data_IF_088204608912
#
_entry.id   IF_088204608912
#
_cell.length_a   1.000
_cell.length_b   1.000
_cell.length_c   1.000
_cell.angle_alpha   90.00
_cell.angle_beta   90.00
_cell.angle_gamma   90.00
#
_symmetry.space_group_name_H-M   'P 1'
#
loop_
_entity.id
_entity.type
_entity.pdbx_description
1 polymer ?
#
# COMPACT_ATOMS: atom_id res chain seq x y z
N UNK A 1 17.47 -1.97 -13.56
CA UNK A 1 16.96 -1.75 -12.92
C UNK A 1 15.76 -0.78 -13.15
N UNK A 2 14.49 -0.73 -12.76
CA UNK A 2 13.58 0.45 -12.31
C UNK A 2 14.18 1.24 -11.18
N UNK A 3 14.34 2.62 -11.39
CA UNK A 3 14.59 3.03 -10.07
C UNK A 3 13.01 3.24 -8.93
N UNK A 4 12.84 3.19 -7.66
CA UNK A 4 12.45 2.89 -6.93
C UNK A 4 11.60 4.45 -7.04
N UNK A 5 12.15 5.61 -7.40
CA UNK A 5 11.91 6.87 -7.62
C UNK A 5 10.75 6.88 -9.03
N UNK A 6 11.39 5.88 -9.67
CA UNK A 6 10.32 6.01 -11.19
C UNK A 6 8.94 5.24 -10.98
N UNK A 7 9.38 4.44 -10.07
CA UNK A 7 7.74 3.29 -9.43
C UNK A 7 6.85 4.50 -8.89
N UNK A 8 7.21 4.77 -7.42
CA UNK A 8 7.00 5.76 -6.99
C UNK A 8 6.25 7.26 -7.78
N UNK A 9 7.20 7.75 -8.55
CA UNK A 9 6.22 8.61 -9.93
C UNK A 9 5.63 8.14 -10.54
N UNK A 10 5.45 7.25 -11.43
CA UNK A 10 4.74 6.33 -12.22
C UNK A 10 2.87 6.00 -10.99
N UNK A 11 3.30 5.91 -9.98
CA UNK A 11 2.04 5.32 -8.87
C UNK A 11 1.68 7.00 -8.35
N UNK A 12 2.44 7.68 -8.14
CA UNK A 12 1.64 9.07 -7.77
C UNK A 12 1.05 9.96 -9.03
N UNK A 13 1.37 9.98 -10.13
CA UNK A 13 0.76 10.15 -11.32
C UNK A 13 0.04 9.64 -11.82
N UNK A 14 -0.57 8.26 -11.03
CA UNK A 14 -1.79 7.93 -11.33
C UNK A 14 -1.65 6.51 -12.93
N UNK A 15 -0.08 6.32 -12.91
CA UNK A 15 -0.34 5.81 -14.73
C UNK A 15 -0.46 4.87 -15.28
N UNK A 16 -0.71 4.19 -16.12
CA UNK A 16 -1.40 3.13 -16.49
C UNK A 16 -0.43 1.91 -16.50
N UNK A 17 -0.17 0.74 -16.17
CA UNK A 17 0.44 -0.62 -15.94
C UNK A 17 1.48 -0.17 -17.25
N UNK A 18 2.37 -0.43 -17.09
CA UNK A 18 3.59 -0.88 -17.91
C UNK A 18 4.70 -2.07 -17.39
N UNK A 19 4.40 -2.92 -18.23
CA UNK A 19 5.23 -4.32 -17.84
C UNK A 19 6.78 -3.80 -17.48
N UNK A 20 7.34 -2.62 -17.95
CA UNK A 20 8.89 -2.40 -17.33
C UNK A 20 8.88 -1.95 -15.74
N UNK A 21 8.05 -1.77 -15.30
CA UNK A 21 7.56 -2.12 -13.69
C UNK A 21 7.99 -3.33 -13.26
N UNK A 22 7.32 -4.27 -13.77
CA UNK A 22 7.42 -5.24 -13.21
C UNK A 22 8.32 -6.00 -12.24
N UNK A 23 9.93 -6.10 -12.79
CA UNK A 23 11.07 -6.36 -12.57
C UNK A 23 11.47 -5.56 -11.02
N UNK A 24 10.50 -4.14 -10.72
CA UNK A 24 10.83 -3.04 -9.54
C UNK A 24 10.21 -3.49 -8.39
N UNK A 25 8.24 -3.92 -9.07
CA UNK A 25 7.85 -4.37 -8.02
C UNK A 25 7.87 -5.86 -7.73
N UNK A 26 8.64 -6.65 -8.28
CA UNK A 26 8.94 -7.83 -8.08
C UNK A 26 10.09 -7.87 -6.59
N UNK A 27 10.80 -6.85 -6.85
CA UNK A 27 12.22 -6.88 -6.04
C UNK A 27 11.82 -6.04 -4.68
N UNK A 28 10.43 -5.71 -4.27
CA UNK A 28 9.53 -5.56 -2.87
C UNK A 28 8.38 -6.59 -2.47
N UNK A 29 9.27 -7.87 -3.57
CA UNK A 29 8.21 -8.90 -2.96
C UNK A 29 6.60 -9.06 -3.63
N UNK A 30 6.17 -8.32 -4.35
CA UNK A 30 4.89 -8.53 -5.15
C UNK A 30 5.29 -9.41 -6.71
N UNK A 31 4.05 -10.77 -6.06
CA UNK A 31 4.23 -11.46 -7.30
C UNK A 31 3.66 -11.46 -8.53
N UNK A 32 2.56 -10.38 -8.54
CA UNK A 32 1.91 -10.08 -9.31
C UNK A 32 1.74 -9.03 -9.58
N UNK A 33 2.89 -8.54 -10.41
CA UNK A 33 2.79 -7.33 -10.65
C UNK A 33 1.57 -6.10 -10.96
N UNK A 34 1.23 -6.58 -12.12
CA UNK A 34 0.23 -6.38 -13.03
C UNK A 34 -1.17 -5.90 -12.68
N UNK A 35 -1.50 -6.94 -11.30
CA UNK A 35 -2.36 -6.96 -11.03
C UNK A 35 -2.83 -6.07 -9.45
N UNK A 36 -1.34 -6.23 -8.62
CA UNK A 36 -1.09 -4.87 -7.25
C UNK A 36 -0.98 -3.56 -8.25
N UNK A 37 -0.52 -3.41 -9.38
CA UNK A 37 -0.79 -1.97 -9.73
C UNK A 37 -2.35 -0.93 -9.58
N UNK A 38 -3.13 -2.09 -9.89
CA UNK A 38 -4.30 -1.68 -9.62
C UNK A 38 -4.78 -1.13 -8.39
N UNK A 39 -4.10 -1.44 -7.57
CA UNK A 39 -4.23 -1.54 -5.74
C UNK A 39 -3.32 -0.47 -5.76
N UNK A 40 -2.11 -0.27 -5.95
CA UNK A 40 -1.61 1.01 -5.48
C UNK A 40 -2.15 2.18 -6.19
N UNK A 41 -2.83 2.21 -7.56
CA UNK A 41 -3.37 3.42 -8.07
C UNK A 41 -4.37 3.52 -7.36
N UNK A 42 -5.43 2.82 -6.87
CA UNK A 42 -6.76 2.99 -6.49
C UNK A 42 -6.26 3.50 -4.76
N UNK A 43 -5.01 2.99 -4.19
CA UNK A 43 -4.52 3.91 -3.15
C UNK A 43 -3.86 5.74 -3.30
N UNK A 44 -2.75 5.54 -4.50
CA UNK A 44 -2.90 7.03 -4.92
C UNK A 44 -3.95 7.78 -4.75
N UNK A 45 -5.38 7.30 -5.22
CA UNK A 45 -5.97 8.49 -5.40
C UNK A 45 -7.36 9.05 -4.00
N UNK A 46 -6.23 7.85 -3.28
CA UNK A 46 -6.98 8.09 -2.20
C UNK A 46 -7.21 9.05 -0.54
N UNK A 47 -5.97 10.14 -1.03
CA UNK A 47 -5.46 11.39 -1.11
C UNK A 47 -4.79 12.18 -1.73
N UNK A 48 -4.09 13.47 -1.37
CA UNK A 48 -3.23 13.82 -2.03
C UNK A 48 -1.87 13.40 -1.63
N UNK A 49 -1.26 12.11 -2.21
CA UNK A 49 -0.18 11.89 -1.44
C UNK A 49 1.24 13.02 -1.97
N UNK A 50 0.98 12.81 -3.20
CA UNK A 50 2.44 13.94 -3.40
C UNK A 50 2.72 15.10 -3.16
N UNK A 51 1.77 15.92 -2.47
CA UNK A 51 1.73 17.08 -1.69
C UNK A 51 2.09 16.35 -0.01
N UNK A 52 0.84 15.83 0.39
CA UNK A 52 0.59 15.53 2.56
C UNK A 52 1.23 14.04 2.90
N UNK A 53 1.46 13.73 1.72
CA UNK A 53 2.67 12.16 2.14
C UNK A 53 3.32 11.94 1.43
N UNK A 54 4.26 12.21 1.13
CA UNK A 54 5.25 12.22 0.05
C UNK A 54 6.59 10.74 0.21
N UNK A 55 6.38 10.28 1.42
CA UNK A 55 7.10 9.14 1.58
C UNK A 55 6.48 7.96 1.72
N UNK A 56 5.15 8.37 2.20
CA UNK A 56 4.18 6.94 2.46
C UNK A 56 4.76 5.90 1.39
N UNK A 57 4.57 6.09 0.26
CA UNK A 57 4.91 4.83 -1.36
C UNK A 57 6.45 4.57 -0.52
N UNK A 58 6.84 4.96 -0.47
CA UNK A 58 8.73 5.16 -0.34
C UNK A 58 8.85 3.27 0.56
N UNK A 59 7.82 4.23 1.97
CA UNK A 59 7.81 3.40 3.08
C UNK A 59 7.10 2.13 2.69
N UNK A 60 5.77 2.05 2.36
CA UNK A 60 4.81 0.82 1.98
C UNK A 60 5.94 0.00 0.82
N UNK A 61 6.67 0.41 0.20
CA UNK A 61 6.96 -0.55 -0.78
C UNK A 61 8.34 -1.33 0.38
N UNK A 62 9.20 -0.79 0.88
CA UNK A 62 9.68 -1.07 1.99
C UNK A 62 9.45 -2.41 3.04
N UNK A 63 8.16 -2.06 3.94
CA UNK A 63 7.52 -2.70 4.92
C UNK A 63 6.80 -3.69 3.89
N UNK A 64 6.61 -4.23 2.29
CA UNK A 64 6.28 -4.94 1.78
C UNK A 64 6.81 -6.16 1.35
N UNK A 65 8.33 -5.66 1.28
CA UNK A 65 9.43 -6.87 1.41
C UNK A 65 9.77 -7.55 2.19
N UNK A 66 9.14 -7.14 3.48
CA UNK A 66 9.22 -7.96 4.79
C UNK A 66 8.26 -8.91 5.43
N UNK A 67 6.70 -8.51 4.68
CA UNK A 67 5.67 -9.18 4.83
C UNK A 67 5.72 -10.58 4.51
N UNK A 68 4.45 -11.29 4.95
CA UNK A 68 4.83 -13.02 4.57
C UNK A 68 4.05 -13.12 2.83
N UNK A 69 3.22 -11.77 2.43
CA UNK A 69 2.88 -11.98 1.02
C UNK A 69 2.12 -10.63 1.20
N UNK A 70 3.25 -9.74 0.09
CA UNK A 70 3.64 -8.71 0.27
C UNK A 70 1.76 -8.00 -1.19
N UNK A 71 1.50 -8.90 -2.19
CA UNK A 71 0.46 -8.88 -2.72
C UNK A 71 -0.93 -8.79 -1.99
N UNK A 72 -1.21 -9.97 -1.14
CA UNK A 72 -1.90 -10.38 0.05
C UNK A 72 -2.05 -8.68 1.14
N UNK A 73 -0.84 -8.26 1.55
CA UNK A 73 -0.81 -7.28 2.51
C UNK A 73 -1.68 -5.87 1.63
N UNK A 74 -0.88 -5.18 0.42
CA UNK A 74 -1.54 -4.26 -0.47
C UNK A 74 -2.99 -4.65 -0.77
N UNK A 75 -3.32 -5.59 -0.98
CA UNK A 75 -4.64 -6.11 -1.66
C UNK A 75 -5.64 -5.46 -0.52
N UNK A 76 -5.24 -5.83 0.88
CA UNK A 76 -6.26 -5.66 1.86
C UNK A 76 -5.52 -4.10 2.99
N UNK A 77 -4.88 -3.56 2.67
CA UNK A 77 -4.71 -2.18 2.99
C UNK A 77 -5.53 -1.43 1.75
N UNK A 78 -5.86 -1.80 0.61
CA UNK A 78 -6.53 -1.22 -0.23
C UNK A 78 -7.70 -1.03 0.44
N UNK A 79 -8.32 -2.07 0.46
CA UNK A 79 -9.52 -2.79 1.02
C UNK A 79 -9.97 -1.85 1.97
N UNK A 80 -8.86 -1.91 3.35
CA UNK A 80 -9.29 -1.49 4.96
C UNK A 80 -9.41 -0.06 4.35
N UNK A 81 -8.64 0.63 3.74
CA UNK A 81 -8.64 2.47 3.24
C UNK A 81 -10.28 2.87 2.50
N UNK A 82 -11.10 1.81 1.98
CA UNK A 82 -12.12 2.40 1.66
C UNK A 82 -13.43 2.11 2.63
N UNK A 83 -13.08 1.31 3.80
CA UNK A 83 -13.82 1.68 4.98
C UNK A 83 -13.94 2.89 5.57
N UNK A 84 -12.66 3.88 5.39
CA UNK A 84 -12.75 4.90 6.08
C UNK A 84 -13.49 5.93 4.83
N UNK A 85 -14.59 6.94 5.81
CA UNK A 85 -15.07 8.10 5.06
C UNK A 85 -13.73 8.94 5.06
N UNK A 86 -13.41 9.28 6.17
CA UNK A 86 -12.15 9.91 5.86
C UNK A 86 -10.79 9.60 5.93
N UNK A 87 -10.56 9.80 4.38
CA UNK A 87 -9.21 8.95 3.79
C UNK A 87 -7.91 9.67 4.53
N UNK A 88 -7.85 11.19 4.37
CA UNK A 88 -6.83 12.08 4.74
C UNK A 88 -6.60 11.75 6.53
N UNK A 89 -7.34 11.47 7.30
CA UNK A 89 -7.23 10.97 8.27
C UNK A 89 -6.45 9.56 8.87
N UNK A 90 -6.86 9.10 8.24
CA UNK A 90 -6.07 7.19 8.06
C UNK A 90 -5.06 7.15 7.41
N UNK A 91 -4.78 8.20 6.51
CA UNK A 91 -3.34 8.44 5.88
C UNK A 91 -2.34 9.22 6.57
N UNK A 92 -2.55 10.19 7.84
CA UNK A 92 -2.09 11.22 8.65
C UNK A 92 -1.61 10.35 9.26
N UNK A 93 -2.36 9.36 10.07
CA UNK A 93 -1.99 7.89 11.07
C UNK A 93 -1.17 6.63 10.65
N UNK A 94 -1.35 6.91 9.29
CA UNK A 94 -0.09 5.72 8.87
C UNK A 94 0.85 6.56 8.33
N UNK A 95 1.12 7.76 8.19
CA UNK A 95 2.33 8.20 7.98
C UNK A 95 3.22 8.67 8.87
N UNK A 96 2.30 9.27 10.46
CA UNK A 96 3.36 9.76 11.44
C UNK A 96 3.51 8.32 12.23
N UNK A 97 2.97 7.26 11.94
CA UNK A 97 3.28 6.22 12.48
C UNK A 97 3.38 5.03 11.29
N UNK A 98 5.17 4.80 11.47
CA UNK A 98 5.47 3.67 10.70
C UNK A 98 5.52 2.14 11.34
N UNK A 99 5.09 1.87 12.87
CA UNK A 99 4.90 1.39 13.61
C UNK A 99 3.79 0.98 13.17
N UNK A 100 2.94 1.82 12.90
CA UNK A 100 1.49 1.12 12.73
C UNK A 100 1.07 0.81 11.32
N UNK A 101 1.80 1.34 10.42
CA UNK A 101 2.04 0.85 9.08
C UNK A 101 2.52 -0.72 8.78
N UNK A 102 3.58 -0.72 9.30
CA UNK A 102 4.26 -1.94 9.72
C UNK A 102 3.28 -3.06 10.62
N UNK A 103 3.07 -3.01 11.61
CA UNK A 103 1.84 -3.60 12.12
C UNK A 103 0.80 -4.43 11.12
N UNK A 104 0.07 -3.24 10.24
CA UNK A 104 -0.92 -3.35 9.63
C UNK A 104 -0.67 -4.03 8.53
N UNK A 105 0.51 -4.17 7.86
CA UNK A 105 1.14 -4.70 6.89
C UNK A 105 1.68 -6.22 7.41
N UNK A 106 1.96 -6.68 8.20
CA UNK A 106 2.55 -8.22 9.08
C UNK A 106 0.81 -8.40 9.30
N UNK A 107 -0.23 -8.18 9.60
CA UNK A 107 -1.30 -8.42 9.96
C UNK A 107 -2.08 -8.94 8.49
N UNK A 108 -1.87 -7.89 7.34
CA UNK A 108 -2.78 -8.26 6.35
C UNK A 108 -2.33 -8.89 5.35
N UNK A 109 -0.92 -9.26 5.70
CA UNK A 109 -0.31 -10.63 4.65
C UNK A 109 -0.07 -11.79 5.63
N UNK A 110 -0.52 -11.82 6.74
CA UNK A 110 -0.32 -13.00 7.43
C UNK A 110 -1.26 -13.77 7.78
N UNK A 111 -2.97 -13.08 8.40
CA UNK A 111 -4.05 -13.74 9.01
C UNK A 111 -5.22 -12.77 8.54
N UNK A 112 -6.03 -13.74 7.84
CA UNK A 112 -7.54 -13.19 6.52
C UNK A 112 -8.18 -13.10 7.65
N UNK A 113 -8.13 -13.97 8.82
CA UNK A 113 -8.97 -14.01 9.88
C UNK A 113 -9.34 -12.72 10.81
N UNK A 114 -8.14 -12.31 10.87
CA UNK A 114 -7.84 -10.81 11.61
C UNK A 114 -7.96 -9.56 11.01
N UNK A 115 -7.60 -9.74 9.74
CA UNK A 115 -8.13 -8.37 8.91
C UNK A 115 -9.53 -8.67 8.40
N UNK A 116 -9.84 -9.37 8.50
CA UNK A 116 -11.42 -9.39 8.20
C UNK A 116 -12.26 -8.88 9.16
N UNK A 117 -11.90 -9.44 10.69
CA UNK A 117 -12.16 -8.85 11.85
C UNK A 117 -12.15 -7.42 11.82
N UNK A 118 -11.24 -6.66 11.62
CA UNK A 118 -10.66 -5.09 11.38
C UNK A 118 -11.10 -4.64 10.25
N UNK A 119 -11.53 -5.55 8.77
CA UNK A 119 -12.12 -4.96 8.18
C UNK A 119 -13.84 -4.63 8.25
N UNK A 120 -14.03 -5.20 9.73
CA UNK A 120 -15.62 -5.09 10.11
C UNK A 120 -15.28 -4.15 11.32
N UNK A 121 -14.43 -3.74 11.75
CA UNK A 121 -14.80 -2.90 12.90
C UNK A 121 -13.29 -2.13 13.13
N UNK A 122 -13.55 -1.16 11.80
CA UNK A 122 -12.09 -0.29 11.81
C UNK A 122 -11.76 0.91 12.64
N UNK A 123 -12.71 1.01 13.38
CA UNK A 123 -12.33 2.10 14.02
C UNK A 123 -11.24 1.45 15.39
N UNK A 124 -11.34 0.28 15.46
CA UNK A 124 -9.94 -0.21 15.98
C UNK A 124 -8.44 0.12 15.51
N UNK A 125 -8.22 0.95 15.38
CA UNK A 125 -7.22 1.99 14.36
C UNK A 125 -7.31 3.39 14.75
#
# INVERSE_FOLDING_TARGET
MTSKENIIGQILECSPWDDRLAPGLMSYGFQEPSKIWKDLISLSRCANFKKLYPHFFSKLLEVSLRSHNADLALHNLQSFSEKFFDKDHLFTKLSDSEDLLEALIFLFSGSQVLTDSLLSEPSYV
#
